data_IF_845738849542
#
_entry.id   IF_845738849542
#
_cell.length_a   1.000
_cell.length_b   1.000
_cell.length_c   1.000
_cell.angle_alpha   90.00
_cell.angle_beta   90.00
_cell.angle_gamma   90.00
#
_symmetry.space_group_name_H-M   'P 1'
#
loop_
_entity.id
_entity.type
_entity.pdbx_description
1 polymer ?
#
# COMPACT_ATOMS: atom_id res chain seq x y z
N UNK A 1 -39.85 37.68 20.39
CA UNK A 1 -41.11 35.97 21.18
C UNK A 1 -40.68 35.33 19.86
N UNK A 2 -39.72 34.79 19.41
CA UNK A 2 -38.98 33.93 17.86
C UNK A 2 -40.17 32.94 18.23
N UNK A 3 -40.55 32.03 17.68
CA UNK A 3 -41.33 30.94 17.98
C UNK A 3 -39.77 29.79 16.94
N UNK A 4 -39.78 28.70 18.27
CA UNK A 4 -38.87 27.33 17.43
C UNK A 4 -39.70 26.34 17.08
N UNK A 5 -39.29 25.73 15.71
CA UNK A 5 -39.70 25.18 14.93
C UNK A 5 -39.18 23.75 15.75
N UNK A 6 -39.41 23.04 16.18
CA UNK A 6 -38.70 21.51 16.70
C UNK A 6 -38.08 20.83 15.43
N UNK A 7 -37.08 20.06 15.75
CA UNK A 7 -35.96 18.93 15.10
C UNK A 7 -37.13 18.19 14.14
N UNK A 8 -37.27 17.77 13.08
CA UNK A 8 -37.12 16.44 12.24
C UNK A 8 -37.20 15.31 12.63
N UNK A 9 -37.86 14.27 13.28
CA UNK A 9 -37.74 13.26 13.84
C UNK A 9 -37.41 12.28 12.14
N UNK A 10 -36.72 11.67 12.17
CA UNK A 10 -36.04 10.30 11.09
C UNK A 10 -36.71 9.22 11.62
N UNK A 11 -37.55 8.50 11.13
CA UNK A 11 -38.08 7.09 11.77
C UNK A 11 -37.25 6.38 11.13
N UNK A 12 -36.47 5.72 11.66
CA UNK A 12 -35.69 4.36 11.20
C UNK A 12 -36.52 3.20 10.68
N UNK A 13 -36.80 3.18 9.71
CA UNK A 13 -37.55 1.81 9.08
C UNK A 13 -36.23 0.86 8.45
N UNK A 14 -36.65 0.38 9.71
CA UNK A 14 -36.06 -1.29 9.78
C UNK A 14 -36.31 -2.35 8.27
N UNK A 15 -35.76 -2.37 7.63
CA UNK A 15 -35.81 -3.37 6.30
C UNK A 15 -34.52 -4.54 6.76
N UNK A 16 -35.00 -5.61 7.17
CA UNK A 16 -34.13 -6.83 7.50
C UNK A 16 -33.55 -7.26 6.11
N UNK A 17 -32.46 -7.06 5.70
CA UNK A 17 -31.61 -7.93 4.79
C UNK A 17 -31.09 -8.58 5.53
N UNK A 18 -30.77 -10.14 5.76
CA UNK A 18 -29.72 -11.09 5.89
C UNK A 18 -28.75 -11.26 4.90
N UNK A 19 -27.64 -10.58 5.32
CA UNK A 19 -26.61 -10.53 4.48
C UNK A 19 -25.87 -11.56 5.27
N UNK A 20 -25.72 -12.93 4.80
CA UNK A 20 -24.98 -13.94 5.93
C UNK A 20 -23.66 -13.79 5.46
N UNK A 21 -23.21 -13.79 6.64
CA UNK A 21 -21.17 -13.91 7.21
C UNK A 21 -20.28 -14.38 5.90
N UNK A 22 -19.41 -13.62 6.19
CA UNK A 22 -18.16 -14.13 5.23
C UNK A 22 -18.64 -15.81 5.04
N UNK A 23 -19.00 -16.07 4.46
CA UNK A 23 -18.41 -17.40 3.43
C UNK A 23 -17.38 -17.58 3.24
N UNK A 24 -16.36 -18.30 3.87
CA UNK A 24 -15.32 -18.72 3.00
C UNK A 24 -15.88 -19.95 2.42
N UNK A 25 -15.32 -20.20 0.74
CA UNK A 25 -15.26 -21.28 0.27
C UNK A 25 -14.50 -22.52 0.29
N UNK A 26 -14.65 -23.48 0.74
CA UNK A 26 -13.62 -24.64 0.85
C UNK A 26 -12.73 -25.02 -0.60
N UNK A 27 -11.70 -25.47 -0.31
CA UNK A 27 -11.14 -25.94 -1.79
C UNK A 27 -11.76 -26.67 -2.62
N UNK A 28 -12.70 -27.73 -1.88
CA UNK A 28 -13.60 -28.53 -3.01
C UNK A 28 -14.38 -27.49 -3.69
N UNK A 29 -15.22 -26.30 -2.94
CA UNK A 29 -15.91 -25.57 -4.18
C UNK A 29 -15.13 -24.54 -4.88
N UNK A 30 -14.19 -24.32 -4.89
CA UNK A 30 -13.17 -23.81 -5.72
C UNK A 30 -12.87 -24.91 -6.73
N UNK A 31 -12.50 -26.19 -6.68
CA UNK A 31 -12.31 -27.09 -7.79
C UNK A 31 -13.49 -27.53 -8.44
N UNK A 32 -14.45 -27.20 -8.32
CA UNK A 32 -15.73 -27.41 -8.49
C UNK A 32 -16.71 -26.35 -9.24
N UNK A 33 -15.66 -25.35 -9.07
CA UNK A 33 -16.37 -24.01 -10.02
C UNK A 33 -15.17 -23.87 -11.19
N UNK A 34 -14.38 -24.31 -10.83
CA UNK A 34 -13.00 -24.50 -12.03
C UNK A 34 -12.42 -25.67 -12.21
N UNK A 35 -13.28 -26.95 -13.26
CA UNK A 35 -12.67 -28.06 -13.26
C UNK A 35 -11.25 -28.10 -14.41
N UNK A 36 -10.53 -28.72 -13.89
CA UNK A 36 -8.99 -28.91 -15.18
C UNK A 36 -9.61 -29.47 -16.45
N UNK A 37 -9.44 -28.78 -17.03
CA UNK A 37 -9.46 -29.36 -18.57
C UNK A 37 -8.32 -30.38 -19.22
N UNK A 38 -8.61 -31.65 -19.34
CA UNK A 38 -7.56 -32.34 -19.79
C UNK A 38 -7.86 -32.22 -21.58
N UNK A 39 -6.32 -32.73 -21.57
CA UNK A 39 -5.64 -32.98 -22.50
C UNK A 39 -5.36 -32.30 -24.23
N UNK A 40 -4.62 -31.91 -24.32
CA UNK A 40 -3.92 -31.79 -26.26
C UNK A 40 -3.01 -30.71 -26.60
N UNK A 41 -1.52 -31.24 -26.31
CA UNK A 41 -0.25 -31.19 -26.75
C UNK A 41 -0.59 -30.84 -28.35
N UNK A 42 -0.17 -29.96 -29.08
CA UNK A 42 -0.14 -29.88 -30.97
C UNK A 42 1.45 -28.80 -30.67
N UNK A 43 2.17 -29.41 -31.06
CA UNK A 43 3.41 -28.32 -31.57
C UNK A 43 3.17 -28.07 -32.78
N UNK A 44 3.60 -27.06 -33.15
CA UNK A 44 3.86 -26.08 -34.07
C UNK A 44 4.98 -25.09 -33.94
N UNK A 45 6.64 -25.12 -34.53
CA UNK A 45 7.45 -24.66 -34.67
C UNK A 45 6.99 -23.42 -35.83
N UNK A 46 7.58 -22.50 -35.14
CA UNK A 46 7.98 -21.29 -36.59
C UNK A 46 9.07 -20.27 -35.70
N UNK A 47 10.49 -20.24 -36.28
CA UNK A 47 11.62 -19.48 -35.70
C UNK A 47 11.23 -17.56 -36.31
N UNK A 48 11.75 -17.07 -35.21
CA UNK A 48 13.15 -16.15 -35.77
C UNK A 48 13.36 -15.29 -34.33
N UNK A 49 14.94 -15.62 -34.05
CA UNK A 49 15.44 -14.56 -32.98
C UNK A 49 16.05 -13.17 -33.23
N UNK A 50 16.00 -12.37 -31.66
CA UNK A 50 17.29 -11.50 -31.94
C UNK A 50 17.40 -11.30 -30.29
N UNK A 51 18.10 -12.05 -29.32
CA UNK A 51 18.71 -11.79 -28.51
C UNK A 51 18.90 -10.85 -27.48
N UNK A 52 18.89 -10.87 -26.18
CA UNK A 52 19.69 -10.33 -25.21
C UNK A 52 19.58 -11.68 -24.06
N UNK A 53 21.09 -12.00 -23.70
CA UNK A 53 21.65 -12.79 -22.41
C UNK A 53 21.12 -12.55 -21.32
N UNK A 54 20.91 -13.04 -20.42
CA UNK A 54 21.99 -13.92 -19.54
C UNK A 54 21.58 -15.22 -18.59
N UNK A 55 22.10 -16.81 -18.82
CA UNK A 55 21.80 -17.50 -17.77
C UNK A 55 20.54 -18.57 -18.23
N UNK A 56 20.58 -19.66 -19.80
CA UNK A 56 20.05 -20.73 -19.31
C UNK A 56 20.69 -21.47 -19.16
N UNK A 57 20.27 -22.73 -18.93
CA UNK A 57 20.69 -24.24 -19.13
C UNK A 57 20.48 -24.43 -20.54
N UNK A 58 21.03 -25.49 -21.02
CA UNK A 58 20.81 -26.09 -22.48
C UNK A 58 19.52 -27.22 -22.55
N UNK A 59 18.56 -26.98 -23.58
CA UNK A 59 17.64 -27.78 -23.75
C UNK A 59 17.80 -29.20 -23.69
N UNK A 60 19.58 -29.76 -23.66
CA UNK A 60 20.24 -31.11 -23.31
C UNK A 60 20.11 -31.68 -22.38
N UNK A 61 20.51 -30.72 -21.26
CA UNK A 61 20.55 -30.55 -20.27
C UNK A 61 19.05 -31.01 -19.10
N UNK A 62 18.05 -30.35 -19.28
CA UNK A 62 16.65 -30.58 -19.23
C UNK A 62 16.07 -31.80 -20.04
N UNK A 63 16.52 -32.76 -20.87
CA UNK A 63 16.05 -33.49 -21.09
C UNK A 63 16.48 -35.38 -20.67
N UNK A 64 17.90 -34.86 -20.02
CA UNK A 64 18.54 -35.70 -19.07
C UNK A 64 18.42 -35.76 -17.49
N UNK A 65 17.62 -34.56 -17.28
CA UNK A 65 17.32 -34.50 -16.11
C UNK A 65 15.79 -35.40 -15.64
N UNK A 66 15.30 -34.91 -17.03
CA UNK A 66 13.31 -35.78 -16.64
C UNK A 66 13.62 -37.54 -16.81
N UNK A 67 15.07 -37.87 -17.19
CA UNK A 67 14.58 -39.85 -17.22
C UNK A 67 15.76 -39.99 -16.43
N UNK A 68 16.12 -39.63 -14.99
CA UNK A 68 16.81 -40.13 -13.88
C UNK A 68 15.56 -40.82 -12.50
N UNK A 69 15.23 -41.65 -12.31
CA UNK A 69 14.55 -41.99 -11.58
C UNK A 69 14.97 -42.02 -10.13
N UNK A 70 14.06 -41.01 -9.31
CA UNK A 70 15.01 -40.63 -8.07
C UNK A 70 15.78 -41.48 -7.14
N UNK A 71 16.57 -41.58 -6.60
CA UNK A 71 17.30 -42.51 -5.52
C UNK A 71 16.15 -43.04 -4.57
N UNK A 72 16.14 -44.65 -4.77
CA UNK A 72 15.21 -45.42 -3.89
C UNK A 72 15.12 -44.94 -2.61
N UNK A 73 14.66 -44.37 -2.05
CA UNK A 73 15.03 -43.56 -0.71
C UNK A 73 13.73 -42.72 0.14
N UNK A 74 13.12 -41.77 -0.98
CA UNK A 74 12.62 -41.34 -1.12
C UNK A 74 10.94 -41.56 -0.29
N UNK A 75 11.01 -41.72 0.95
CA UNK A 75 9.54 -42.52 1.56
C UNK A 75 8.69 -40.70 1.21
N UNK A 76 7.75 -41.14 0.51
CA UNK A 76 6.57 -39.62 0.83
C UNK A 76 5.99 -39.88 2.24
N UNK A 77 6.97 -39.39 3.30
CA UNK A 77 6.45 -39.09 4.17
C UNK A 77 5.59 -37.70 4.00
N UNK A 78 4.42 -37.90 3.74
CA UNK A 78 3.07 -36.97 4.24
C UNK A 78 3.29 -36.89 5.72
N UNK A 79 4.02 -35.99 5.68
CA UNK A 79 4.22 -35.36 7.09
C UNK A 79 2.97 -34.32 7.02
N UNK A 80 1.84 -35.39 7.39
CA UNK A 80 0.49 -34.55 7.52
C UNK A 80 0.63 -33.42 8.74
N UNK A 81 0.52 -32.16 7.48
CA UNK A 81 0.38 -30.79 8.04
C UNK A 81 -0.44 -30.51 9.27
N UNK A 82 -0.86 -31.66 10.04
CA UNK A 82 -2.00 -31.61 11.19
C UNK A 82 -1.42 -30.66 12.34
N UNK A 83 -2.22 -29.36 11.76
CA UNK A 83 -2.52 -28.30 13.00
C UNK A 83 -3.30 -28.46 14.21
N UNK A 84 -2.91 -29.18 15.43
CA UNK A 84 -3.91 -29.16 16.26
C UNK A 84 -4.94 -28.55 16.03
N UNK A 85 -6.04 -29.10 16.34
CA UNK A 85 -7.28 -28.10 15.81
C UNK A 85 -7.67 -26.90 17.25
N UNK A 86 -7.12 -26.87 17.97
CA UNK A 86 -7.22 -25.95 19.06
C UNK A 86 -6.09 -24.83 18.73
N UNK A 87 -4.99 -25.19 18.51
CA UNK A 87 -4.05 -23.80 18.00
C UNK A 87 -4.55 -23.07 16.79
N UNK A 88 -5.12 -23.93 16.28
CA UNK A 88 -5.83 -23.35 15.03
C UNK A 88 -7.19 -22.25 14.70
N UNK A 89 -7.97 -22.89 15.71
CA UNK A 89 -8.72 -22.23 16.21
C UNK A 89 -8.87 -21.23 17.59
N UNK A 90 -7.74 -21.14 17.78
CA UNK A 90 -7.19 -19.98 18.75
C UNK A 90 -6.27 -18.79 17.60
N UNK A 91 -5.67 -19.30 16.97
CA UNK A 91 -5.23 -18.69 15.44
C UNK A 91 -6.10 -17.79 14.92
N UNK A 92 -7.40 -18.37 14.52
CA UNK A 92 -8.37 -17.63 13.84
C UNK A 92 -9.08 -16.60 15.26
N UNK A 93 -9.30 -17.14 16.22
CA UNK A 93 -9.82 -16.20 17.43
C UNK A 93 -8.95 -15.08 17.18
N UNK A 94 -7.71 -14.91 17.63
CA UNK A 94 -6.42 -13.89 17.67
C UNK A 94 -6.78 -12.73 16.46
N UNK A 95 -7.63 -13.14 15.30
CA UNK A 95 -7.48 -13.00 14.24
C UNK A 95 -8.38 -11.86 14.12
N UNK A 96 -9.40 -12.50 14.23
CA UNK A 96 -10.80 -12.19 14.32
C UNK A 96 -11.09 -10.67 15.24
N UNK A 97 -10.55 -11.33 16.63
CA UNK A 97 -10.95 -10.25 17.75
C UNK A 97 -9.70 -8.56 17.56
N UNK A 98 -8.48 -9.08 16.76
CA UNK A 98 -7.65 -8.41 16.58
C UNK A 98 -7.54 -7.67 15.47
N UNK A 99 -8.11 -8.05 14.77
CA UNK A 99 -8.52 -7.41 13.41
C UNK A 99 -6.72 -7.67 12.30
N UNK A 100 -6.50 -9.01 12.66
CA UNK A 100 -5.04 -9.50 12.16
C UNK A 100 -3.89 -8.69 13.02
N UNK A 101 -3.84 -7.24 13.87
CA UNK A 101 -2.55 -7.03 14.46
C UNK A 101 -2.34 -7.79 15.46
N UNK A 102 -3.37 -8.26 16.29
CA UNK A 102 -2.55 -8.66 17.46
C UNK A 102 -2.75 -10.24 17.87
N UNK A 103 -1.76 -10.79 16.43
CA UNK A 103 -1.64 -12.37 16.22
C UNK A 103 -0.26 -12.82 17.09
N UNK A 104 -0.14 -13.46 17.91
CA UNK A 104 0.96 -14.49 18.18
C UNK A 104 1.53 -15.77 17.97
N UNK A 105 0.44 -16.63 17.40
CA UNK A 105 0.26 -17.86 17.17
C UNK A 105 1.28 -17.70 15.44
N UNK A 106 1.76 -19.07 15.32
CA UNK A 106 1.87 -19.22 13.60
C UNK A 106 1.66 -20.86 13.52
N UNK A 107 1.07 -20.79 12.46
CA UNK A 107 0.49 -22.18 11.74
C UNK A 107 1.54 -22.48 10.53
N UNK A 108 2.16 -23.73 10.27
CA UNK A 108 2.95 -23.98 9.33
C UNK A 108 2.21 -23.41 7.93
N UNK A 109 0.57 -24.01 7.90
CA UNK A 109 -0.18 -23.70 6.83
C UNK A 109 -0.40 -22.51 6.69
N UNK A 110 -0.42 -21.13 7.58
CA UNK A 110 -0.89 -20.13 7.32
C UNK A 110 0.22 -19.33 6.21
N UNK A 111 -0.66 -18.19 5.80
CA UNK A 111 -0.21 -17.24 4.63
C UNK A 111 0.65 -16.40 5.66
N UNK A 112 0.14 -16.34 6.79
CA UNK A 112 0.28 -14.87 7.93
C UNK A 112 1.53 -14.91 8.41
N UNK A 113 2.92 -14.51 8.32
CA UNK A 113 3.88 -14.28 9.08
C UNK A 113 3.76 -13.16 10.35
N UNK A 114 3.92 -13.55 11.37
CA UNK A 114 4.40 -12.33 12.54
C UNK A 114 6.09 -12.33 12.51
N UNK A 115 6.00 -11.12 13.05
CA UNK A 115 7.43 -10.31 13.27
C UNK A 115 7.21 -9.60 14.32
N UNK A 116 8.20 -9.33 15.11
CA UNK A 116 7.88 -8.62 15.93
C UNK A 116 9.56 -7.63 16.06
N UNK A 117 9.78 -6.67 15.83
CA UNK A 117 10.59 -5.59 16.20
C UNK A 117 11.68 -5.46 17.13
N UNK A 118 12.85 -5.44 16.91
CA UNK A 118 14.08 -4.57 17.85
C UNK A 118 13.66 -3.35 18.69
N UNK A 119 14.01 -2.92 19.61
CA UNK A 119 13.85 -1.42 19.92
C UNK A 119 15.12 -0.60 18.78
N UNK A 120 15.96 -1.39 18.22
CA UNK A 120 16.80 -1.15 17.47
C UNK A 120 16.64 -0.90 15.91
N UNK A 121 15.63 -1.36 15.52
CA UNK A 121 15.58 -1.89 14.08
C UNK A 121 14.70 -0.17 13.64
N UNK A 122 15.70 0.05 12.59
CA UNK A 122 15.46 0.89 11.66
C UNK A 122 14.90 0.67 10.22
N UNK A 123 13.56 0.94 10.47
CA UNK A 123 12.86 0.36 9.81
C UNK A 123 12.27 1.44 8.61
N UNK A 124 12.83 3.29 9.33
CA UNK A 124 12.29 4.06 8.66
C UNK A 124 12.34 3.66 6.66
N UNK A 125 13.16 3.55 6.54
CA UNK A 125 13.41 3.22 4.72
C UNK A 125 13.08 2.08 4.66
N UNK A 126 12.22 1.15 5.23
CA UNK A 126 11.91 -0.14 4.98
C UNK A 126 10.60 0.12 4.47
N UNK A 127 10.05 -0.81 3.35
CA UNK A 127 8.21 -0.92 3.10
C UNK A 127 7.71 -0.73 4.45
N UNK A 128 7.70 -1.58 5.15
CA UNK A 128 7.38 -1.60 6.28
C UNK A 128 6.97 -0.06 7.12
N UNK A 129 8.59 0.37 7.15
CA UNK A 129 8.58 1.46 8.08
C UNK A 129 7.65 2.59 6.95
N UNK A 130 7.92 2.76 6.13
CA UNK A 130 7.13 3.38 4.74
C UNK A 130 5.38 3.24 4.91
N UNK A 131 4.85 2.26 5.21
CA UNK A 131 3.18 1.48 5.25
C UNK A 131 2.81 2.15 6.62
N UNK A 132 4.09 1.61 7.71
CA UNK A 132 3.72 2.73 8.87
C UNK A 132 3.83 4.47 8.75
N UNK A 133 4.28 5.18 8.07
CA UNK A 133 4.33 6.36 7.95
C UNK A 133 2.99 6.96 7.06
N UNK A 134 2.54 6.20 6.01
CA UNK A 134 1.68 6.47 5.13
C UNK A 134 0.27 6.03 6.34
N UNK A 135 0.14 4.96 6.77
CA UNK A 135 -1.16 4.88 7.85
C UNK A 135 -1.00 5.82 8.63
N UNK A 136 -0.01 6.86 9.41
CA UNK A 136 0.02 7.86 10.27
C UNK A 136 -0.50 8.62 9.69
N UNK A 137 0.08 9.41 8.17
CA UNK A 137 0.06 10.66 7.64
C UNK A 137 -1.59 10.95 7.31
N UNK A 138 -2.30 9.26 6.79
CA UNK A 138 -3.52 9.38 6.61
C UNK A 138 -4.70 9.63 7.87
N UNK A 139 -4.13 9.26 8.76
CA UNK A 139 -4.97 9.29 10.02
C UNK A 139 -4.82 10.89 10.67
N UNK A 140 -3.09 11.53 10.44
CA UNK A 140 -3.07 12.97 11.06
C UNK A 140 -4.30 13.50 10.31
N UNK A 141 -3.91 13.63 8.73
CA UNK A 141 -5.27 14.04 8.03
C UNK A 141 -6.59 13.99 7.82
N UNK A 142 -6.68 12.79 8.47
CA UNK A 142 -8.26 12.36 8.53
C UNK A 142 -8.78 13.74 10.14
N UNK A 143 -8.21 13.11 10.69
CA UNK A 143 -8.46 13.87 12.40
C UNK A 143 -7.97 15.40 12.67
N UNK A 144 -6.97 15.84 11.64
CA UNK A 144 -6.29 17.22 11.96
C UNK A 144 -5.60 16.99 12.96
N UNK A 145 -4.72 15.79 13.40
CA UNK A 145 -4.28 16.08 14.34
C UNK A 145 -2.11 15.60 13.64
N UNK A 146 -1.71 16.28 14.58
CA UNK A 146 0.13 16.14 14.27
C UNK A 146 1.31 15.36 15.18
N UNK A 147 0.58 13.39 15.13
CA UNK A 147 1.44 12.62 15.45
C UNK A 147 2.80 12.18 15.02
N UNK A 148 3.85 12.16 15.21
CA UNK A 148 5.14 11.13 15.11
C UNK A 148 5.34 9.79 15.02
N UNK A 149 5.92 9.41 13.93
CA UNK A 149 5.95 7.94 14.40
C UNK A 149 7.32 7.78 15.01
N UNK A 150 7.54 7.12 16.23
CA UNK A 150 8.49 6.76 16.81
C UNK A 150 9.12 5.99 16.85
N UNK A 151 9.07 4.23 16.39
CA UNK A 151 9.29 2.92 15.69
C UNK A 151 8.11 1.99 15.57
N UNK A 152 8.34 0.71 14.86
CA UNK A 152 7.54 -0.23 14.75
C UNK A 152 7.88 -1.09 15.32
N UNK A 153 6.48 -1.44 16.37
CA UNK A 153 6.55 -2.00 17.55
C UNK A 153 6.66 -3.86 16.93
N UNK A 154 5.97 -4.18 16.18
CA UNK A 154 5.78 -5.44 14.98
C UNK A 154 4.80 -5.27 14.19
N UNK A 155 4.71 -6.08 13.25
CA UNK A 155 3.50 -6.51 12.28
C UNK A 155 3.70 -7.95 11.65
N UNK A 156 2.16 -8.30 11.53
CA UNK A 156 1.86 -9.22 10.64
C UNK A 156 1.80 -9.20 9.42
N UNK A 157 3.24 -9.86 8.35
CA UNK A 157 2.55 -9.92 6.76
C UNK A 157 1.33 -11.03 6.50
N UNK A 158 0.65 -10.80 5.63
CA UNK A 158 -0.38 -11.90 4.62
C UNK A 158 0.57 -11.30 3.76
N UNK A 159 0.73 -13.12 2.80
CA UNK A 159 1.12 -12.70 1.62
C UNK A 159 -0.60 -13.85 0.75
N UNK A 160 -1.66 -12.63 0.19
CA UNK A 160 -2.83 -13.69 -0.72
C UNK A 160 -2.75 -12.72 -1.88
N UNK A 161 -1.90 -13.14 -2.84
CA UNK A 161 -1.99 -12.65 -4.13
C UNK A 161 -1.07 -11.42 -4.08
N UNK A 162 -1.27 -10.72 -3.14
CA UNK A 162 -0.86 -9.08 -2.42
C UNK A 162 -0.19 -9.50 -1.41
N UNK A 163 0.70 -8.74 -0.89
CA UNK A 163 1.60 -8.45 0.02
C UNK A 163 0.83 -7.53 1.18
N UNK A 164 -0.22 -8.08 2.39
CA UNK A 164 -0.60 -6.98 3.20
C UNK A 164 0.03 -6.72 4.74
N UNK A 165 0.27 -5.64 5.52
CA UNK A 165 0.90 -5.57 6.49
C UNK A 165 -0.13 -4.94 7.55
N UNK A 166 -0.35 -5.59 8.75
CA UNK A 166 -1.17 -5.31 9.43
C UNK A 166 -0.18 -4.94 10.91
N UNK A 167 0.63 -3.27 10.94
CA UNK A 167 1.64 -2.91 11.64
C UNK A 167 1.04 -2.42 12.52
N UNK A 168 1.35 -2.44 13.87
CA UNK A 168 1.63 -2.05 15.03
C UNK A 168 2.69 -1.39 15.66
N UNK A 169 2.63 0.07 15.68
CA UNK A 169 3.64 1.06 15.85
C UNK A 169 3.21 2.26 17.63
N UNK A 170 4.26 2.86 18.01
CA UNK A 170 4.08 3.93 18.81
C UNK A 170 4.18 5.31 18.30
N UNK A 171 3.41 6.25 18.28
CA UNK A 171 3.19 7.22 17.56
C UNK A 171 3.49 8.67 18.93
N UNK A 172 3.66 9.79 18.99
CA UNK A 172 3.87 10.48 19.81
C UNK A 172 3.17 11.70 19.25
N UNK A 173 2.44 12.16 19.98
CA UNK A 173 2.28 13.72 20.15
C UNK A 173 3.21 14.41 20.83
N UNK A 174 4.20 15.49 19.54
CA UNK A 174 4.98 16.09 19.99
C UNK A 174 4.67 17.43 20.81
N UNK A 175 3.29 17.75 21.03
CA UNK A 175 3.11 19.00 21.62
C UNK A 175 2.81 18.82 23.03
N UNK A 176 2.84 17.72 23.79
CA UNK A 176 2.70 17.21 24.87
C UNK A 176 3.50 15.75 25.39
N UNK A 177 4.02 15.12 24.39
CA UNK A 177 5.12 14.25 24.78
C UNK A 177 3.93 12.47 24.84
N UNK A 178 2.71 12.68 24.56
CA UNK A 178 1.51 11.72 24.73
C UNK A 178 1.93 10.76 23.96
N UNK A 179 2.14 9.77 24.33
CA UNK A 179 2.44 7.78 23.57
C UNK A 179 1.08 7.39 23.00
N UNK A 180 0.91 6.80 21.91
CA UNK A 180 -0.03 6.49 21.52
C UNK A 180 0.52 4.69 20.84
N UNK A 181 -0.59 3.57 21.10
CA UNK A 181 -0.20 2.58 20.12
C UNK A 181 -0.85 2.68 18.73
N UNK A 182 -0.76 3.01 17.66
CA UNK A 182 -1.21 3.47 16.39
C UNK A 182 -1.24 1.70 15.54
N UNK A 183 -2.04 1.80 14.75
CA UNK A 183 -2.42 0.73 13.93
C UNK A 183 -2.51 0.77 12.66
N UNK A 184 -2.20 0.28 11.28
CA UNK A 184 -2.40 0.36 10.17
C UNK A 184 -2.12 -0.99 9.42
N UNK A 185 -3.54 -0.93 8.22
CA UNK A 185 -3.27 -1.87 7.42
C UNK A 185 -2.83 -1.43 6.26
N UNK A 186 -1.84 -2.30 5.53
CA UNK A 186 -1.62 -1.15 4.37
C UNK A 186 -1.52 -2.93 3.21
N UNK A 187 -1.94 -2.83 2.12
CA UNK A 187 -1.89 -3.61 1.17
C UNK A 187 -1.18 -2.97 0.21
N UNK A 188 -0.08 -3.18 -0.10
CA UNK A 188 1.34 -3.20 -1.12
C UNK A 188 0.63 -4.18 -2.52
N UNK A 189 0.15 -3.40 -3.23
CA UNK A 189 -0.42 -4.15 -4.84
C UNK A 189 0.31 -4.24 -5.89
N UNK A 190 0.34 -5.32 -6.59
CA UNK A 190 1.32 -5.11 -8.03
C UNK A 190 0.63 -4.13 -8.65
N UNK A 191 1.53 -3.31 -9.32
CA UNK A 191 1.08 -2.16 -10.50
C UNK A 191 0.07 -3.00 -11.26
N UNK A 192 -1.20 -2.31 -11.73
CA UNK A 192 -1.99 -2.81 -12.63
C UNK A 192 -1.57 -1.86 -13.91
N UNK A 193 -0.75 -0.87 -14.18
CA UNK A 193 -0.94 0.00 -15.03
C UNK A 193 0.35 0.05 -15.14
N UNK A 194 0.95 1.52 -16.01
CA UNK A 194 2.08 2.31 -16.11
C UNK A 194 2.40 2.96 -14.41
N UNK A 195 2.19 2.39 -13.95
CA UNK A 195 3.10 2.75 -12.15
C UNK A 195 3.94 1.78 -11.24
N UNK A 196 4.82 2.53 -10.82
CA UNK A 196 5.86 1.96 -10.21
C UNK A 196 5.59 0.97 -8.72
N UNK A 197 4.89 2.19 -8.03
CA UNK A 197 3.97 1.28 -6.86
C UNK A 197 3.17 1.64 -6.56
N UNK A 198 2.29 1.02 -5.82
CA UNK A 198 1.02 1.04 -4.99
C UNK A 198 0.81 1.07 -3.80
N UNK A 199 0.14 1.96 -3.10
CA UNK A 199 0.59 1.51 -1.49
C UNK A 199 -1.43 1.64 -1.27
N UNK A 200 -2.09 1.41 -0.35
CA UNK A 200 -3.15 1.18 -0.04
C UNK A 200 -3.70 0.72 1.14
N UNK A 201 -4.00 1.73 1.99
CA UNK A 201 -3.97 1.48 3.50
C UNK A 201 -6.12 1.43 3.88
N UNK A 202 -6.31 0.04 4.42
CA UNK A 202 -7.35 0.30 5.09
C UNK A 202 -8.30 0.61 6.02
N UNK A 203 -6.68 0.38 6.95
CA UNK A 203 -6.93 0.49 8.80
C UNK A 203 -5.96 1.69 9.06
N UNK A 204 -6.06 2.94 9.57
CA UNK A 204 -5.56 4.13 10.33
C UNK A 204 -6.19 4.16 11.51
N UNK A 205 -5.84 4.14 12.54
CA UNK A 205 -6.16 3.79 13.86
C UNK A 205 -5.39 4.04 15.25
N UNK A 206 -5.98 4.98 15.94
CA UNK A 206 -5.36 4.41 17.75
C UNK A 206 -5.73 3.25 18.30
N UNK A 207 -4.99 2.40 18.25
CA UNK A 207 -5.12 0.90 19.19
C UNK A 207 -6.56 1.04 20.20
N UNK A 208 -7.86 0.81 19.66
CA UNK A 208 -8.78 0.86 20.86
C UNK A 208 -8.21 -0.21 21.82
N UNK A 209 -9.03 0.81 23.34
CA UNK A 209 -8.59 0.51 24.68
C UNK A 209 -9.88 -0.97 24.86
N UNK A 210 -10.79 -1.46 24.01
CA UNK A 210 -11.48 -2.71 24.29
C UNK A 210 -11.32 -3.46 23.21
N UNK A 211 -10.43 -4.50 23.14
CA UNK A 211 -10.31 -5.43 21.62
C UNK A 211 -11.95 -5.73 20.83
N UNK A 212 -11.90 -5.77 20.08
CA UNK A 212 -13.22 -6.23 18.76
C UNK A 212 -14.07 -4.61 19.21
N UNK A 213 -13.53 -3.87 19.82
CA UNK A 213 -14.54 -2.34 19.51
C UNK A 213 -13.85 -1.33 18.89
N UNK A 214 -13.15 -2.02 17.55
CA UNK A 214 -12.28 -1.27 16.35
C UNK A 214 -13.77 -0.86 15.37
N UNK A 215 -13.33 0.23 14.85
CA UNK A 215 -14.17 0.44 13.76
C UNK A 215 -14.52 -0.96 13.09
N UNK A 216 -15.45 -0.70 12.33
CA UNK A 216 -15.73 -2.08 11.23
C UNK A 216 -14.17 -2.07 9.92
N UNK A 217 -13.83 -3.05 9.61
CA UNK A 217 -12.98 -3.22 8.95
C UNK A 217 -13.86 -3.23 7.33
N UNK A 218 -13.54 -2.22 6.39
CA UNK A 218 -14.62 -2.47 5.29
C UNK A 218 -13.21 -2.47 4.24
N UNK A 219 -13.73 -3.30 3.09
CA UNK A 219 -12.69 -3.46 1.59
C UNK A 219 -12.97 -1.67 1.16
N UNK A 220 -11.55 -2.06 0.15
CA UNK A 220 -11.70 -0.87 -0.66
C UNK A 220 -12.97 -0.61 -1.73
N UNK A 221 -13.67 0.26 -2.25
CA UNK A 221 -14.75 0.66 -2.51
C UNK A 221 -14.19 1.54 -4.34
N UNK A 222 -13.49 0.64 -5.12
CA UNK A 222 -12.99 1.30 -6.52
C UNK A 222 -14.27 1.99 -7.40
N UNK A 223 -15.72 1.89 -7.02
CA UNK A 223 -16.79 2.10 -7.20
C UNK A 223 -16.79 3.35 -7.30
N UNK A 224 -16.72 3.73 -5.54
CA UNK A 224 -17.10 5.23 -5.26
C UNK A 224 -15.74 6.44 -5.33
N UNK A 225 -14.34 6.01 -6.01
CA UNK A 225 -13.92 7.15 -6.80
C UNK A 225 -14.20 7.61 -8.17
N UNK A 226 -14.06 8.94 -8.15
CA UNK A 226 -14.65 9.60 -9.82
C UNK A 226 -13.41 8.87 -10.82
N UNK A 227 -14.18 8.99 -12.05
CA UNK A 227 -13.60 8.26 -13.25
C UNK A 227 -12.13 9.37 -13.23
N UNK A 228 -11.75 10.35 -13.08
CA UNK A 228 -10.91 10.93 -13.47
C UNK A 228 -9.50 10.89 -12.89
N UNK A 229 -10.26 10.17 -11.43
CA UNK A 229 -9.11 9.23 -10.53
C UNK A 229 -8.40 8.12 -11.50
N UNK A 230 -9.24 7.47 -12.16
CA UNK A 230 -9.06 6.12 -12.59
C UNK A 230 -8.31 5.93 -13.87
N UNK A 231 -7.92 4.57 -14.17
CA UNK A 231 -7.25 4.54 -15.56
C UNK A 231 -5.83 4.40 -15.18
N UNK A 232 -4.87 4.80 -15.99
CA UNK A 232 -3.37 4.92 -15.83
C UNK A 232 -3.00 6.84 -15.25
N UNK A 233 -1.85 6.44 -14.40
CA UNK A 233 -0.93 7.91 -14.21
C UNK A 233 -1.25 8.74 -15.12
N UNK A 234 -1.57 9.89 -15.41
CA UNK A 234 -1.07 10.92 -16.25
C UNK A 234 0.17 10.83 -16.90
N UNK A 235 0.50 12.05 -18.06
CA UNK A 235 1.87 12.29 -18.26
C UNK A 235 2.16 13.59 -17.22
N UNK A 236 3.48 13.41 -17.55
CA UNK A 236 4.12 14.67 -17.16
C UNK A 236 4.03 16.09 -17.72
N UNK A 237 3.38 16.81 -17.13
CA UNK A 237 3.28 18.21 -17.36
C UNK A 237 4.34 18.99 -18.10
N UNK A 238 5.27 19.62 -19.12
CA UNK A 238 6.03 20.27 -19.90
C UNK A 238 6.35 21.34 -18.99
N UNK A 239 7.19 22.32 -18.67
CA UNK A 239 7.83 23.10 -17.67
C UNK A 239 6.95 24.42 -18.06
N UNK A 240 6.90 24.70 -19.68
CA UNK A 240 6.26 25.60 -20.51
C UNK A 240 4.94 26.00 -20.12
N UNK A 241 4.25 24.82 -19.60
CA UNK A 241 2.78 24.48 -19.43
C UNK A 241 2.75 24.55 -17.86
N UNK A 242 3.37 23.95 -17.27
CA UNK A 242 3.78 24.80 -15.56
C UNK A 242 3.71 26.30 -15.55
N UNK A 243 4.60 27.08 -16.08
CA UNK A 243 5.02 28.18 -15.85
C UNK A 243 3.41 28.99 -16.52
N UNK A 244 2.73 28.44 -17.25
CA UNK A 244 1.41 29.22 -17.90
C UNK A 244 0.39 29.05 -17.05
N UNK A 245 0.38 27.79 -15.93
CA UNK A 245 -0.99 27.57 -15.31
C UNK A 245 -1.20 28.47 -14.03
N UNK A 246 -1.14 29.69 -14.24
CA UNK A 246 -1.62 30.45 -13.37
C UNK A 246 -3.18 31.11 -13.47
N UNK A 247 -3.55 30.08 -14.85
CA UNK A 247 -5.04 30.96 -14.38
C UNK A 247 -5.80 29.39 -15.06
N UNK A 248 -5.36 28.04 -14.42
CA UNK A 248 -6.24 27.14 -14.59
C UNK A 248 -6.80 26.66 -13.55
N UNK A 249 -8.01 26.71 -12.91
CA UNK A 249 -9.13 26.58 -11.87
C UNK A 249 -8.70 25.34 -11.35
N UNK A 250 -7.77 24.54 -11.89
CA UNK A 250 -7.42 22.92 -11.47
C UNK A 250 -6.34 22.61 -10.53
N UNK A 251 -5.38 23.79 -11.09
CA UNK A 251 -3.73 23.80 -10.33
C UNK A 251 -3.62 24.38 -9.48
N UNK A 252 -3.05 23.66 -8.32
CA UNK A 252 -1.85 25.08 -7.40
C UNK A 252 -0.43 24.61 -7.67
N UNK A 253 0.47 25.62 -7.56
CA UNK A 253 1.96 25.72 -7.21
C UNK A 253 2.18 25.89 -5.65
N UNK A 254 2.47 25.09 -5.70
CA UNK A 254 2.76 24.51 -3.65
C UNK A 254 3.52 25.41 -3.54
N UNK A 255 3.78 26.53 -2.74
CA UNK A 255 4.77 27.36 -2.00
C UNK A 255 5.61 27.23 -1.01
N UNK A 256 6.81 27.54 -1.12
CA UNK A 256 7.82 26.98 0.04
C UNK A 256 7.46 26.53 1.35
N UNK A 257 6.72 27.67 1.53
CA UNK A 257 6.28 27.92 2.95
C UNK A 257 5.04 26.64 3.24
N UNK A 258 4.24 25.92 2.37
CA UNK A 258 3.65 25.12 2.06
C UNK A 258 3.97 23.58 2.43
N UNK A 259 5.24 23.48 1.47
CA UNK A 259 6.08 22.11 1.64
C UNK A 259 6.77 22.31 2.60
N UNK A 260 7.59 23.10 3.52
CA UNK A 260 7.80 22.95 4.86
C UNK A 260 6.74 23.02 6.05
N UNK A 261 5.29 23.28 5.84
CA UNK A 261 4.55 23.22 6.89
C UNK A 261 3.49 21.55 6.65
N UNK A 262 3.99 20.82 5.79
CA UNK A 262 3.51 19.46 4.73
C UNK A 262 4.56 18.86 4.69
N UNK A 263 4.56 18.24 5.95
CA UNK A 263 6.38 16.71 5.76
C UNK A 263 5.72 15.71 5.25
N UNK A 264 4.16 15.63 4.76
CA UNK A 264 4.30 14.27 3.60
C UNK A 264 4.18 14.65 2.81
N UNK A 265 4.52 15.73 1.93
CA UNK A 265 4.90 16.15 0.70
C UNK A 265 6.49 15.21 1.13
N UNK A 266 6.91 15.43 1.85
CA UNK A 266 8.58 14.89 1.56
C UNK A 266 8.46 13.43 1.72
N UNK A 267 7.51 12.63 2.58
CA UNK A 267 7.06 11.30 2.44
C UNK A 267 6.58 10.68 1.24
N UNK A 268 5.66 11.55 0.33
CA UNK A 268 5.65 11.04 -1.02
C UNK A 268 6.99 11.14 -1.98
N UNK A 269 8.03 12.20 -1.82
CA UNK A 269 8.79 11.97 -2.53
C UNK A 269 9.77 11.01 -1.86
N UNK A 270 9.84 10.73 -0.61
CA UNK A 270 10.50 9.95 -0.24
C UNK A 270 10.17 8.38 -0.85
N UNK A 271 9.15 8.51 -0.80
CA UNK A 271 8.58 6.98 -1.48
C UNK A 271 8.49 6.77 -2.79
N UNK A 272 8.32 7.82 -3.93
CA UNK A 272 8.57 7.84 -5.38
C UNK A 272 10.12 7.64 -5.81
N UNK A 273 11.15 8.26 -4.59
CA UNK A 273 12.82 7.73 -5.02
C UNK A 273 12.50 6.09 -4.72
N UNK A 274 11.71 5.74 -3.42
CA UNK A 274 11.64 4.37 -3.28
C UNK A 274 11.75 3.41 -3.98
N UNK A 275 10.21 3.70 -5.21
CA UNK A 275 9.79 2.99 -6.09
C UNK A 275 11.13 3.10 -7.43
N UNK A 276 11.94 3.53 -7.62
CA UNK A 276 13.40 3.72 -8.36
C UNK A 276 13.87 2.42 -8.10
N UNK A 277 14.03 2.45 -7.14
CA UNK A 277 15.36 1.81 -6.67
C UNK A 277 14.82 0.31 -5.63
N UNK A 278 13.83 0.16 -5.65
CA UNK A 278 13.07 -1.42 -5.68
C UNK A 278 14.32 -2.21 -5.75
N UNK A 279 14.44 -2.92 -4.38
CA UNK A 279 15.53 -4.19 -4.46
C UNK A 279 17.14 -3.95 -4.55
N UNK A 280 17.16 -2.42 -4.37
CA UNK A 280 18.82 -1.87 -4.85
C UNK A 280 19.25 -1.35 -3.51
N UNK A 281 20.12 -1.90 -2.75
CA UNK A 281 20.76 -1.25 -1.46
C UNK A 281 20.70 -0.25 -0.81
N UNK A 282 20.99 0.67 -2.51
CA UNK A 282 21.65 2.35 -2.73
C UNK A 282 20.29 2.59 -1.77
N UNK A 283 19.37 2.24 -1.60
CA UNK A 283 18.22 3.34 -1.42
C UNK A 283 18.32 3.81 -0.14
N UNK A 284 19.43 3.35 1.12
CA UNK A 284 19.68 4.37 2.34
C UNK A 284 20.57 5.53 1.87
N UNK A 285 20.99 5.38 0.86
CA UNK A 285 21.95 6.59 0.05
C UNK A 285 21.37 7.99 -0.30
N UNK A 286 19.70 7.83 -0.63
CA UNK A 286 19.39 8.77 -1.57
C UNK A 286 18.81 9.73 -0.50
N UNK A 287 18.73 9.39 0.73
CA UNK A 287 18.33 10.52 1.77
C UNK A 287 18.92 11.28 2.50
N UNK A 288 19.42 13.08 2.26
CA UNK A 288 17.91 13.57 2.34
C UNK A 288 17.37 14.06 0.66
N UNK A 289 16.65 13.87 0.42
CA UNK A 289 15.31 15.04 -0.99
C UNK A 289 15.70 16.03 -0.89
N UNK A 290 15.75 17.14 -1.74
CA UNK A 290 15.70 18.23 -2.30
C UNK A 290 14.08 18.37 -3.29
N UNK A 291 12.88 18.80 -3.18
CA UNK A 291 11.94 19.26 -3.65
C UNK A 291 12.02 20.19 -3.87
N UNK A 292 11.68 20.13 -5.29
CA UNK A 292 12.16 22.22 -6.01
C UNK A 292 10.95 22.43 -6.31
N UNK A 293 10.30 21.53 -6.95
CA UNK A 293 9.01 22.09 -7.09
C UNK A 293 7.52 20.95 -6.93
N UNK A 294 6.48 21.83 -6.66
CA UNK A 294 5.19 20.73 -6.21
C UNK A 294 4.00 21.54 -7.25
N UNK A 295 3.08 20.73 -8.01
CA UNK A 295 2.45 21.33 -8.60
C UNK A 295 0.97 20.28 -7.92
N UNK A 296 0.39 20.66 -7.68
CA UNK A 296 -0.78 19.86 -7.31
C UNK A 296 -2.25 20.24 -8.24
N UNK A 297 -3.03 19.46 -9.01
CA UNK A 297 -3.95 19.29 -9.03
C UNK A 297 -5.27 18.38 -8.68
N UNK A 298 -6.66 19.18 -8.76
CA UNK A 298 -7.95 18.62 -8.02
C UNK A 298 -8.69 18.59 -8.73
N UNK A 299 -9.90 18.23 -9.17
CA UNK A 299 -11.08 18.45 -9.98
C UNK A 299 -11.72 19.43 -9.06
N UNK A 300 -11.92 19.53 -8.01
CA UNK A 300 -12.33 20.15 -6.84
C UNK A 300 -12.32 21.60 -7.33
N UNK A 301 -12.62 22.48 -7.46
CA UNK A 301 -12.91 23.90 -7.07
C UNK A 301 -12.39 24.17 -5.81
N UNK A 302 -10.77 24.12 -5.46
CA UNK A 302 -10.55 24.60 -4.02
C UNK A 302 -9.54 25.37 -4.49
N UNK A 303 -9.68 26.90 -3.87
CA UNK A 303 -8.79 28.01 -3.76
C UNK A 303 -7.34 27.77 -3.44
N UNK A 304 -6.22 27.56 -4.44
CA UNK A 304 -5.04 27.84 -4.14
C UNK A 304 -4.06 26.36 -2.79
N UNK A 305 -3.82 26.80 -1.97
CA UNK A 305 -3.36 25.93 -1.09
C UNK A 305 -4.48 24.97 -0.26
N UNK A 306 -5.76 25.25 -0.53
CA UNK A 306 -6.93 24.54 -0.16
C UNK A 306 -6.99 22.98 -0.53
N UNK A 307 -6.14 22.98 -2.09
CA UNK A 307 -6.28 22.03 -3.23
C UNK A 307 -5.33 20.21 -2.03
N UNK A 308 -4.37 21.37 -1.49
CA UNK A 308 -3.77 20.10 -0.63
C UNK A 308 -4.39 19.51 0.46
N UNK A 309 -5.48 20.01 1.04
CA UNK A 309 -6.27 19.44 1.85
C UNK A 309 -7.62 18.76 1.22
N UNK A 310 -7.90 18.65 -0.36
CA UNK A 310 -8.62 17.90 -1.26
C UNK A 310 -8.31 16.21 -0.83
N UNK A 311 -9.05 14.81 -0.64
CA UNK A 311 -9.34 14.00 -0.32
C UNK A 311 -8.49 12.88 -1.84
N UNK A 312 -9.03 13.27 -3.09
CA UNK A 312 -8.26 13.17 -4.24
C UNK A 312 -8.04 14.28 -4.88
N UNK A 313 -6.48 13.67 -5.14
CA UNK A 313 -5.56 14.91 -5.98
C UNK A 313 -4.12 13.80 -6.46
N UNK A 314 -3.32 14.82 -7.82
CA UNK A 314 -2.34 14.52 -8.71
C UNK A 314 -1.42 15.37 -8.50
N UNK A 315 -0.17 14.66 -7.57
CA UNK A 315 0.77 15.58 -7.05
C UNK A 315 1.84 15.35 -8.48
N UNK A 316 2.72 16.16 -9.15
CA UNK A 316 3.50 16.52 -9.86
C UNK A 316 4.95 16.77 -8.93
N UNK A 317 5.49 16.49 -8.25
CA UNK A 317 6.78 16.64 -7.89
C UNK A 317 8.49 16.71 -8.48
N UNK A 318 9.20 17.65 -9.16
CA UNK A 318 10.47 17.32 -9.07
C UNK A 318 10.98 17.73 -7.97
N UNK A 319 12.26 16.92 -7.71
CA UNK A 319 13.43 16.67 -6.35
C UNK A 319 14.66 16.50 -7.15
N UNK A 320 15.32 16.15 -6.16
CA UNK A 320 16.81 15.88 -6.33
C UNK A 320 17.66 15.13 -4.98
N UNK A 321 18.43 14.08 -5.57
CA UNK A 321 19.18 13.53 -4.31
C UNK A 321 20.33 14.77 -3.77
N UNK A 322 20.33 14.91 -2.05
CA UNK A 322 21.25 15.83 -1.60
C UNK A 322 22.49 15.30 -1.96
N UNK A 323 22.35 14.18 -1.41
CA UNK A 323 23.66 13.08 -1.88
C UNK A 323 23.76 11.61 -2.48
N UNK A 324 24.52 12.00 -3.69
CA UNK A 324 24.36 10.93 -4.50
C UNK A 324 25.92 10.68 -4.23
N UNK A 325 26.07 9.69 -4.03
CA UNK A 325 27.27 8.78 -4.05
C UNK A 325 28.45 8.92 -4.76
N UNK A 326 27.63 8.45 -6.02
CA UNK A 326 28.45 8.25 -7.22
C UNK A 326 27.35 8.86 -8.23
N UNK A 327 27.93 9.91 -8.96
CA UNK A 327 27.26 10.42 -10.26
C UNK A 327 26.87 12.03 -10.21
N UNK A 328 26.45 12.65 -11.00
CA UNK A 328 25.93 14.18 -11.01
C UNK A 328 24.76 14.26 -10.79
N UNK A 329 24.24 15.16 -9.60
CA UNK A 329 22.63 15.31 -9.18
C UNK A 329 21.97 15.40 -10.56
N UNK A 330 21.33 14.34 -10.11
CA UNK A 330 20.06 13.83 -10.95
C UNK A 330 19.12 14.55 -10.47
N UNK A 331 17.89 15.39 -11.42
CA UNK A 331 17.31 15.77 -11.18
C UNK A 331 16.11 14.72 -11.18
N UNK A 332 15.13 14.42 -10.49
CA UNK A 332 14.34 13.82 -10.97
C UNK A 332 12.70 14.36 -10.71
N UNK A 333 11.73 13.36 -11.32
CA UNK A 333 9.85 13.86 -11.31
C UNK A 333 9.22 12.45 -10.81
N UNK A 334 8.14 12.88 -10.06
CA UNK A 334 7.41 11.88 -9.99
C UNK A 334 6.07 12.66 -9.73
N UNK A 335 5.10 11.38 -9.92
CA UNK A 335 3.64 11.80 -10.64
C UNK A 335 2.98 10.52 -9.48
N UNK A 336 2.28 11.38 -8.21
CA UNK A 336 1.35 11.08 -7.19
C UNK A 336 0.16 11.20 -7.22
N UNK A 337 -0.73 10.08 -7.97
CA UNK A 337 -1.83 9.95 -7.50
C UNK A 337 -2.29 9.65 -5.83
N UNK A 338 -3.36 10.59 -5.49
CA UNK A 338 -3.93 10.07 -4.22
C UNK A 338 -5.53 10.19 -4.45
N UNK A 339 -5.99 8.80 -3.82
CA UNK A 339 -7.84 8.70 -3.50
C UNK A 339 -7.86 7.88 -2.73
N UNK A 340 -9.18 8.38 -2.57
CA UNK A 340 -10.16 7.93 -1.25
C UNK A 340 -11.80 7.54 -1.84
N UNK A 341 -11.99 6.77 -1.05
CA UNK A 341 -13.38 5.62 -1.46
C UNK A 341 -14.61 6.53 -0.59
N UNK A 342 -14.42 7.58 0.28
CA UNK A 342 -14.78 8.01 1.26
C UNK A 342 -14.93 7.48 2.83
N UNK A 343 -14.16 5.92 3.20
CA UNK A 343 -14.50 4.99 4.05
C UNK A 343 -13.25 5.50 4.66
N UNK A 344 -13.28 6.08 6.68
CA UNK A 344 -12.21 6.11 7.33
C UNK A 344 -11.12 5.24 6.95
N UNK A 345 -9.98 6.17 7.42
CA UNK A 345 -8.89 5.29 7.05
C UNK A 345 -8.47 4.60 5.81
N UNK A 346 -9.08 4.81 4.59
CA UNK A 346 -8.80 4.15 3.58
C UNK A 346 -8.24 5.26 2.92
N UNK A 347 -7.19 5.07 1.60
CA UNK A 347 -6.13 5.91 1.58
C UNK A 347 -5.58 5.27 -0.05
N UNK A 348 -5.69 5.17 -1.70
CA UNK A 348 -4.75 4.77 -2.00
C UNK A 348 -3.76 5.36 -2.38
N UNK A 349 -2.72 5.59 -2.97
CA UNK A 349 -1.12 6.37 -3.30
C UNK A 349 -0.62 5.37 -4.23
N UNK A 350 -0.55 6.13 -5.57
CA UNK A 350 -0.10 5.24 -6.39
C UNK A 350 1.21 6.29 -7.15
N UNK A 351 1.90 5.86 -7.44
CA UNK A 351 3.33 6.51 -7.79
C UNK A 351 4.04 6.02 -8.98
N UNK A 352 4.31 7.26 -9.79
CA UNK A 352 5.47 7.16 -11.02
C UNK A 352 6.53 7.71 -10.94
N UNK A 353 7.91 7.29 -10.61
CA UNK A 353 8.77 8.01 -11.08
C UNK A 353 9.78 8.29 -12.06
N UNK A 354 9.84 9.11 -13.24
CA UNK A 354 10.53 9.02 -14.37
C UNK A 354 12.06 9.43 -14.06
N UNK A 355 12.67 8.29 -14.40
CA UNK A 355 13.80 8.35 -14.84
C UNK A 355 14.06 9.32 -16.17
N UNK A 356 14.90 10.74 -16.01
CA UNK A 356 15.55 11.54 -17.14
C UNK A 356 16.52 11.21 -17.49
N UNK A 357 16.78 10.67 -18.87
CA UNK A 357 17.34 10.02 -19.46
C UNK A 357 19.01 10.47 -18.90
N UNK A 358 19.97 9.73 -19.03
CA UNK A 358 21.45 10.26 -18.85
C UNK A 358 22.35 10.70 -19.43
#
# INVERSE_FOLDING_TARGET
>A
MEAVDPPLRIEETTVSHDVSSCGFISKEEWLNKHPPSGSGWTDEDDDNDDVFSSSFISKEELSDAVHNDPPSGWTDEDDDDQVDPALEKEFYRQIRESDGFDVDIRIPTSSLYVYKCANNDDLRGDIVGICARVGLHWYNFQKGSNLELMHVDKYNSRFCALMTYNITAEAVDPANDSRFTFQTCVTRATCQKDEDLRILTEVCRIKPKIQGTGDEIKRWNDEAIDDIYKGNLPEWISDDTLMSCSEQDHFYRVQESDIREHNWLQLYTEIASYSLWEGDMRLKSCVPLQIKNVLVRTREDFKSKEKLKAGNAIFYISFRGVNTPHGPRQDHRAIVRRTVDGIPGHVCLEFKCLLMDL
#
